data_IF_304534987766
#
_entry.id   IF_304534987766
#
_cell.length_a   1.000
_cell.length_b   1.000
_cell.length_c   1.000
_cell.angle_alpha   90.00
_cell.angle_beta   90.00
_cell.angle_gamma   90.00
#
_symmetry.space_group_name_H-M   'P 1'
#
loop_
_entity.id
_entity.type
_entity.pdbx_description
1 polymer ?
#
# COMPACT_ATOMS: atom_id res chain seq x y z
N UNK A 1 75.60 63.81 11.84
CA UNK A 1 75.49 63.20 10.45
C UNK A 1 74.20 63.24 10.72
N UNK A 2 72.67 64.00 10.53
CA UNK A 2 71.02 63.86 10.76
C UNK A 2 70.67 63.32 9.04
N UNK A 3 70.20 62.08 8.92
CA UNK A 3 69.05 61.84 7.96
C UNK A 3 67.41 62.00 8.04
N UNK A 4 66.97 62.64 7.97
CA UNK A 4 65.80 62.94 7.24
C UNK A 4 64.23 61.61 7.18
N UNK A 5 63.25 62.23 7.21
CA UNK A 5 62.14 61.66 7.62
C UNK A 5 61.16 61.36 6.54
N UNK A 6 60.83 60.07 6.80
CA UNK A 6 59.57 59.71 5.72
C UNK A 6 59.36 59.25 4.19
N UNK A 7 58.44 58.74 4.11
CA UNK A 7 57.03 58.52 4.66
C UNK A 7 57.04 56.73 4.50
N UNK A 8 56.58 56.27 5.17
CA UNK A 8 55.50 55.07 5.08
C UNK A 8 53.97 54.89 4.69
N UNK A 9 54.60 53.70 3.61
CA UNK A 9 53.08 52.90 3.15
C UNK A 9 51.96 53.07 4.14
N UNK A 10 50.84 53.33 3.93
CA UNK A 10 49.46 53.36 5.16
C UNK A 10 48.90 51.69 3.68
N UNK A 11 49.37 50.69 4.73
CA UNK A 11 48.52 49.65 3.98
C UNK A 11 47.33 49.66 5.04
N UNK A 12 45.85 50.01 4.13
CA UNK A 12 44.91 49.94 4.73
C UNK A 12 44.55 48.25 5.21
N UNK A 13 44.63 48.48 6.78
CA UNK A 13 43.95 47.32 7.59
C UNK A 13 42.10 46.77 6.78
N UNK A 14 41.95 45.79 6.29
CA UNK A 14 41.28 45.05 6.12
C UNK A 14 40.69 44.23 7.33
N UNK A 15 39.63 45.06 7.40
CA UNK A 15 38.83 43.95 8.71
C UNK A 15 38.82 42.80 8.69
N UNK A 16 38.58 41.74 9.30
CA UNK A 16 38.86 40.18 9.30
C UNK A 16 37.36 40.22 9.16
N UNK A 17 36.85 39.26 8.16
CA UNK A 17 35.81 38.41 7.50
C UNK A 17 35.62 38.29 8.82
N UNK A 18 34.05 38.60 9.50
CA UNK A 18 33.41 37.36 10.53
C UNK A 18 32.99 36.04 9.56
N UNK A 19 33.61 35.03 9.73
CA UNK A 19 33.55 33.65 9.31
C UNK A 19 32.03 33.11 10.64
N UNK A 20 31.12 33.49 9.91
CA UNK A 20 30.24 32.75 10.18
C UNK A 20 29.81 31.78 9.91
N UNK A 21 29.89 30.38 10.92
CA UNK A 21 30.18 29.28 11.07
C UNK A 21 28.63 28.53 10.50
N UNK A 22 29.09 27.99 9.46
CA UNK A 22 28.21 27.36 9.03
C UNK A 22 27.11 26.40 9.24
N UNK A 23 25.97 26.63 9.53
CA UNK A 23 24.97 25.41 10.50
C UNK A 23 25.38 24.08 9.93
N UNK A 24 26.12 23.23 10.81
CA UNK A 24 26.23 21.76 10.28
C UNK A 24 25.12 21.56 9.43
N UNK A 25 25.11 20.90 8.01
CA UNK A 25 23.87 20.83 7.08
C UNK A 25 22.98 19.82 8.02
N UNK A 26 21.91 20.03 7.85
CA UNK A 26 20.32 19.20 8.70
C UNK A 26 21.11 17.62 8.03
N UNK A 27 21.76 16.92 8.19
CA UNK A 27 21.27 15.59 7.87
C UNK A 27 20.15 14.80 8.03
N UNK A 28 19.89 15.08 6.86
CA UNK A 28 18.05 14.84 6.47
C UNK A 28 18.31 12.93 7.22
N UNK A 29 17.75 12.93 8.55
CA UNK A 29 17.59 11.57 8.76
C UNK A 29 16.95 10.81 8.26
N UNK A 30 17.14 9.39 8.00
CA UNK A 30 16.51 8.35 6.96
C UNK A 30 14.97 8.82 6.91
N UNK A 31 14.95 9.60 5.49
CA UNK A 31 13.51 9.57 5.85
C UNK A 31 12.58 8.35 6.12
N UNK A 32 11.24 8.24 7.06
CA UNK A 32 10.54 6.57 7.13
C UNK A 32 10.76 6.10 5.72
N UNK A 33 11.22 4.64 5.12
CA UNK A 33 11.06 4.01 4.14
C UNK A 33 9.27 4.06 3.99
N UNK A 34 8.70 4.89 3.51
CA UNK A 34 6.97 4.55 3.12
C UNK A 34 7.21 3.25 2.29
N UNK A 35 6.66 2.00 2.46
CA UNK A 35 6.78 0.88 1.51
C UNK A 35 6.26 0.90 -0.15
N UNK A 36 7.25 1.43 -0.71
CA UNK A 36 7.01 2.20 -2.17
C UNK A 36 6.02 1.16 -2.77
N UNK A 37 4.82 1.75 -3.20
CA UNK A 37 3.40 1.56 -4.04
C UNK A 37 4.35 0.89 -5.44
N UNK A 38 3.89 -1.11 -5.48
CA UNK A 38 4.67 -1.95 -6.33
C UNK A 38 3.49 -1.64 -7.32
N UNK A 39 3.27 -0.80 -8.42
CA UNK A 39 2.13 -1.16 -9.69
C UNK A 39 2.39 -2.26 -10.11
N UNK A 40 3.70 -2.31 -10.46
CA UNK A 40 4.16 -4.25 -11.06
C UNK A 40 3.41 -5.43 -10.44
N UNK A 41 3.27 -5.51 -8.72
CA UNK A 41 3.07 -6.30 -7.82
C UNK A 41 1.18 -6.42 -7.87
N UNK A 42 1.00 -4.85 -7.68
CA UNK A 42 -0.73 -4.88 -7.85
C UNK A 42 -1.21 -5.57 -9.00
N UNK A 43 -0.91 -5.23 -9.88
CA UNK A 43 -1.52 -5.62 -11.58
C UNK A 43 -0.94 -6.67 -11.72
N UNK A 44 -0.07 -7.52 -11.43
CA UNK A 44 0.02 -8.89 -11.35
C UNK A 44 -0.91 -9.72 -10.29
N UNK A 45 -1.24 -8.94 -9.50
CA UNK A 45 -2.43 -9.54 -8.41
C UNK A 45 -3.87 -9.25 -9.29
N UNK A 46 -4.02 -8.41 -9.55
CA UNK A 46 -5.25 -8.02 -10.51
C UNK A 46 -5.38 -8.89 -11.90
N UNK A 47 -4.36 -8.97 -12.72
CA UNK A 47 -4.55 -10.79 -13.32
C UNK A 47 -4.93 -11.85 -12.84
N UNK A 48 -4.00 -11.98 -11.87
CA UNK A 48 -4.69 -13.21 -11.10
C UNK A 48 -5.72 -13.35 -10.49
N UNK A 49 -6.64 -12.25 -10.19
CA UNK A 49 -7.85 -12.15 -9.87
C UNK A 49 -8.65 -12.33 -10.91
N UNK A 50 -8.50 -11.58 -12.06
CA UNK A 50 -9.27 -11.56 -13.60
C UNK A 50 -9.36 -12.92 -14.42
N UNK A 51 -8.27 -13.69 -13.97
CA UNK A 51 -8.03 -15.12 -14.42
C UNK A 51 -9.19 -16.07 -13.94
N UNK A 52 -9.09 -15.87 -12.59
CA UNK A 52 -10.28 -16.61 -11.36
C UNK A 52 -11.95 -16.04 -11.73
N UNK A 53 -12.26 -14.78 -12.21
CA UNK A 53 -12.99 -14.22 -12.97
C UNK A 53 -13.65 -15.03 -13.89
N UNK A 54 -12.54 -15.03 -14.81
CA UNK A 54 -12.61 -15.73 -16.32
C UNK A 54 -13.09 -17.06 -16.28
N UNK A 55 -12.51 -17.79 -15.14
CA UNK A 55 -12.71 -18.70 -15.18
C UNK A 55 -14.47 -19.10 -14.34
N UNK A 56 -14.73 -18.45 -13.63
CA UNK A 56 -16.19 -18.74 -12.87
C UNK A 56 -16.99 -18.20 -13.55
N UNK A 57 -16.91 -17.46 -14.77
CA UNK A 57 -17.40 -16.70 -15.81
C UNK A 57 -17.77 -17.78 -17.08
N UNK A 58 -17.18 -18.98 -17.27
CA UNK A 58 -16.99 -19.60 -18.20
C UNK A 58 -16.83 -19.41 -19.64
N UNK A 59 -15.57 -18.37 -19.38
CA UNK A 59 -15.03 -17.90 -20.73
C UNK A 59 -13.96 -18.57 -21.55
N UNK A 60 -14.50 -19.05 -22.77
CA UNK A 60 -13.45 -19.88 -23.44
C UNK A 60 -12.34 -19.75 -23.72
N UNK A 61 -11.36 -20.77 -23.16
CA UNK A 61 -10.01 -21.01 -22.90
C UNK A 61 -9.44 -20.03 -21.51
N UNK A 62 -10.22 -19.92 -20.67
CA UNK A 62 -10.32 -20.04 -19.41
C UNK A 62 -10.22 -20.96 -18.18
N UNK A 63 -9.79 -22.20 -18.65
CA UNK A 63 -9.60 -23.42 -18.13
C UNK A 63 -8.99 -23.48 -17.10
N UNK A 64 -7.98 -22.89 -17.58
CA UNK A 64 -7.01 -22.74 -16.24
C UNK A 64 -6.46 -21.80 -15.35
N UNK A 65 -7.36 -20.54 -15.11
CA UNK A 65 -7.93 -19.25 -14.73
C UNK A 65 -7.93 -19.78 -12.91
N UNK A 66 -8.17 -20.98 -12.43
CA UNK A 66 -7.92 -21.14 -11.10
C UNK A 66 -7.11 -21.24 -10.50
N UNK A 67 -6.00 -21.39 -11.36
CA UNK A 67 -4.26 -21.23 -10.60
C UNK A 67 -4.19 -19.54 -10.37
N UNK A 68 -4.73 -18.69 -10.78
CA UNK A 68 -5.10 -17.55 -10.38
C UNK A 68 -5.41 -17.01 -8.54
N UNK A 69 -5.75 -18.08 -7.99
CA UNK A 69 -6.10 -18.33 -6.24
C UNK A 69 -4.59 -18.36 -5.84
N UNK A 70 -4.18 -19.29 -6.14
CA UNK A 70 -2.63 -19.64 -5.66
C UNK A 70 -1.46 -18.30 -6.00
N UNK A 71 -1.25 -17.75 -7.16
CA UNK A 71 -0.87 -16.62 -7.46
C UNK A 71 -0.93 -15.86 -6.59
N UNK A 72 -2.66 -15.32 -6.26
CA UNK A 72 -3.02 -14.38 -5.72
C UNK A 72 -2.59 -14.10 -4.43
N UNK A 73 -2.63 -15.49 -3.91
CA UNK A 73 -2.52 -15.91 -2.21
C UNK A 73 -0.92 -15.76 -1.46
N UNK A 74 -0.20 -16.37 -3.07
CA UNK A 74 1.65 -16.05 -3.12
C UNK A 74 1.82 -15.05 -2.80
N UNK A 75 1.69 -14.11 -3.73
CA UNK A 75 1.79 -12.44 -3.85
C UNK A 75 1.30 -12.06 -2.31
N UNK A 76 0.42 -12.13 -2.31
CA UNK A 76 -0.71 -11.41 -1.07
C UNK A 76 0.42 -11.91 0.33
N UNK A 77 0.60 -13.01 0.32
CA UNK A 77 1.43 -13.66 1.38
C UNK A 77 2.75 -12.69 1.47
N UNK A 78 3.72 -12.84 0.33
CA UNK A 78 4.78 -11.87 0.20
C UNK A 78 5.17 -10.22 0.46
N UNK A 79 3.53 -9.86 0.80
CA UNK A 79 3.87 -8.44 0.68
C UNK A 79 2.99 -8.20 2.43
N UNK A 80 2.46 -9.47 2.69
CA UNK A 80 1.97 -9.09 3.76
C UNK A 80 3.08 -9.25 4.95
N UNK A 81 3.56 -10.37 4.86
CA UNK A 81 4.82 -10.83 5.68
C UNK A 81 5.91 -9.75 5.49
N UNK A 82 6.28 -8.82 4.29
CA UNK A 82 7.09 -8.34 4.30
C UNK A 82 7.19 -6.65 4.82
N UNK A 83 6.02 -6.44 5.33
CA UNK A 83 5.02 -5.46 6.07
C UNK A 83 5.01 -5.39 7.00
N UNK A 84 4.82 -6.36 8.04
CA UNK A 84 5.46 -7.33 9.39
C UNK A 84 6.17 -7.75 9.53
N UNK A 85 7.37 -8.18 8.81
CA UNK A 85 8.81 -8.28 9.09
C UNK A 85 9.55 -6.43 9.51
N UNK A 86 9.06 -5.56 8.03
CA UNK A 86 9.69 -4.16 8.46
C UNK A 86 8.93 -3.63 9.62
N UNK A 87 7.56 -3.88 9.74
CA UNK A 87 7.17 -3.71 11.75
C UNK A 87 7.67 -3.91 12.78
N UNK A 88 8.18 -5.34 12.54
CA UNK A 88 8.63 -6.10 13.85
C UNK A 88 10.53 -5.44 14.06
N UNK A 89 10.65 -5.05 12.92
CA UNK A 89 12.81 -4.41 13.03
C UNK A 89 12.00 -3.77 12.92
N UNK A 90 11.39 -2.29 12.99
CA UNK A 90 11.39 -0.96 12.81
C UNK A 90 10.77 -0.31 14.41
N UNK A 91 10.14 -1.41 14.51
CA UNK A 91 9.19 -1.08 16.44
C UNK A 91 9.24 -1.75 16.70
N UNK A 92 9.95 -2.89 17.02
CA UNK A 92 10.17 -4.04 17.78
C UNK A 92 9.12 -4.97 18.41
N UNK A 93 7.58 -4.83 17.51
CA UNK A 93 6.59 -5.39 18.15
C UNK A 93 5.91 -5.75 16.97
N UNK A 94 4.71 -6.48 16.74
CA UNK A 94 3.81 -6.44 15.38
C UNK A 94 2.62 -6.31 15.98
N UNK A 95 2.09 -4.43 15.40
CA UNK A 95 0.67 -4.36 15.77
C UNK A 95 -0.65 -5.26 14.96
N UNK A 96 -1.16 -6.37 15.01
CA UNK A 96 -1.94 -6.91 13.96
C UNK A 96 -3.18 -6.44 13.83
N UNK A 97 -3.57 -5.45 14.80
CA UNK A 97 -4.87 -4.77 14.85
C UNK A 97 -5.07 -3.28 13.98
N UNK A 98 -3.54 -2.78 14.26
CA UNK A 98 -3.40 -1.88 13.28
C UNK A 98 -3.64 -2.34 11.88
N UNK A 99 -2.87 -3.57 11.75
CA UNK A 99 -2.55 -4.01 10.87
C UNK A 99 -4.14 -4.08 9.74
N UNK A 100 -4.44 -5.08 10.37
CA UNK A 100 -6.07 -5.43 10.05
C UNK A 100 -7.12 -4.15 10.12
N UNK A 101 -7.28 -3.34 10.82
CA UNK A 101 -7.88 -1.97 10.97
C UNK A 101 -7.90 -1.41 9.50
N UNK A 102 -6.49 -1.02 9.35
CA UNK A 102 -6.05 -0.30 7.95
C UNK A 102 -6.53 -1.41 6.72
N UNK A 103 -6.47 -2.74 6.65
CA UNK A 103 -6.98 -3.47 5.41
C UNK A 103 -8.41 -3.73 5.20
N UNK A 104 -9.08 -3.64 6.60
CA UNK A 104 -11.09 -3.70 6.87
C UNK A 104 -11.28 -2.39 5.99
N UNK A 105 -10.57 -1.18 6.62
CA UNK A 105 -11.13 0.61 6.09
C UNK A 105 -10.56 0.70 4.55
N UNK A 106 -9.80 -0.34 4.18
CA UNK A 106 -9.59 -0.30 2.24
C UNK A 106 -10.44 -1.65 1.37
N UNK A 107 -10.86 -2.37 2.17
CA UNK A 107 -11.38 -3.53 1.49
C UNK A 107 -12.69 -3.42 1.83
N UNK A 108 -13.81 -3.17 3.30
CA UNK A 108 -14.81 -3.60 3.48
C UNK A 108 -15.82 -2.42 2.62
N UNK A 109 -15.51 -1.08 2.49
CA UNK A 109 -15.93 -0.24 1.58
C UNK A 109 -16.38 -0.90 -0.06
N UNK A 110 -15.67 -1.58 -0.65
CA UNK A 110 -15.34 -2.00 -2.15
C UNK A 110 -16.47 -3.51 -1.69
N UNK A 111 -16.06 -4.22 -0.58
CA UNK A 111 -17.10 -5.42 -0.56
C UNK A 111 -18.64 -5.00 -0.40
N UNK A 112 -19.10 -4.43 0.26
CA UNK A 112 -20.12 -3.00 0.62
C UNK A 112 -21.16 -3.06 -0.49
N UNK A 113 -19.80 -2.61 -1.44
CA UNK A 113 -20.99 -1.81 -2.82
C UNK A 113 -20.86 -2.93 -3.79
N UNK A 114 -19.88 -4.00 -3.71
CA UNK A 114 -20.65 -4.97 -4.62
C UNK A 114 -21.53 -5.86 -3.86
N UNK A 115 -21.57 -6.24 -2.66
CA UNK A 115 -22.69 -6.97 -1.91
C UNK A 115 -23.88 -6.21 -2.07
N UNK A 116 -24.46 -4.70 -1.82
CA UNK A 116 -25.60 -3.91 -2.41
C UNK A 116 -25.54 -3.93 -3.74
N UNK A 117 -25.03 -3.49 -4.47
CA UNK A 117 -24.72 -4.09 -5.89
C UNK A 117 -25.26 -5.41 -6.61
N UNK A 118 -25.27 -6.27 -5.86
CA UNK A 118 -25.54 -8.17 -6.11
C UNK A 118 -26.45 -8.25 -5.65
N UNK A 119 -26.86 -7.78 -4.08
CA UNK A 119 -28.32 -7.55 -4.09
C UNK A 119 -29.57 -6.99 -4.52
N UNK A 120 -29.45 -6.03 -5.11
CA UNK A 120 -30.15 -5.40 -5.89
C UNK A 120 -30.15 -5.75 -7.24
N UNK A 121 -29.76 -6.19 -8.16
CA UNK A 121 -29.23 -6.87 -8.94
C UNK A 121 -30.16 -7.91 -8.99
N UNK A 122 -29.67 -8.88 -7.79
CA UNK A 122 -30.66 -10.16 -7.91
C UNK A 122 -31.86 -9.65 -7.67
N UNK A 123 -32.50 -8.93 -6.68
CA UNK A 123 -33.85 -8.33 -6.45
C UNK A 123 -34.69 -8.26 -8.00
N UNK A 124 -33.74 -7.74 -9.06
CA UNK A 124 -34.76 -7.16 -10.48
C UNK A 124 -34.17 -8.73 -11.11
N UNK A 125 -33.33 -9.47 -11.45
CA UNK A 125 -32.93 -10.55 -12.62
C UNK A 125 -33.47 -11.35 -12.14
N UNK A 126 -33.27 -11.74 -10.92
CA UNK A 126 -33.94 -13.33 -10.44
C UNK A 126 -35.75 -13.74 -10.09
N UNK A 127 -35.76 -14.68 -10.25
CA UNK A 127 -37.14 -15.77 -10.40
C UNK A 127 -37.17 -15.72 -8.87
N UNK A 128 -38.15 -15.20 -8.35
CA UNK A 128 -39.04 -15.31 -6.88
C UNK A 128 -38.21 -16.74 -6.13
N UNK A 129 -38.13 -18.07 -7.15
CA UNK A 129 -37.71 -18.88 -5.74
C UNK A 129 -36.22 -19.20 -6.06
N UNK A 130 -35.19 -18.55 -6.36
CA UNK A 130 -33.91 -18.59 -6.49
C UNK A 130 -33.56 -16.76 -5.16
N UNK A 131 -34.68 -16.02 -4.80
CA UNK A 131 -34.32 -15.28 -4.00
C UNK A 131 -34.36 -15.34 -2.77
N UNK A 132 -34.24 -16.40 -1.87
CA UNK A 132 -34.25 -17.31 -0.90
C UNK A 132 -32.50 -17.23 -1.11
N UNK A 133 -32.24 -18.42 -1.89
CA UNK A 133 -30.77 -18.61 -1.97
C UNK A 133 -29.86 -17.65 -1.76
N UNK A 134 -29.99 -16.41 -3.01
CA UNK A 134 -29.06 -15.07 -2.98
C UNK A 134 -28.91 -14.72 -2.06
N UNK A 135 -30.13 -14.39 -1.18
CA UNK A 135 -30.30 -13.60 0.36
C UNK A 135 -28.79 -14.33 1.43
N UNK A 136 -29.30 -15.76 1.17
CA UNK A 136 -28.49 -16.77 2.01
C UNK A 136 -26.75 -16.19 1.61
N UNK A 137 -26.71 -16.47 0.09
CA UNK A 137 -25.21 -16.16 -0.33
C UNK A 137 -24.63 -14.55 -0.11
N UNK A 138 -25.81 -13.78 0.17
CA UNK A 138 -24.91 -12.38 0.46
C UNK A 138 -25.02 -11.96 1.79
N UNK A 139 -25.72 -12.86 2.91
CA UNK A 139 -25.53 -12.62 4.22
C UNK A 139 -23.88 -14.10 4.05
N UNK A 140 -23.84 -15.19 4.03
CA UNK A 140 -22.73 -15.58 4.18
C UNK A 140 -21.23 -15.04 3.59
N UNK A 141 -21.66 -14.13 1.92
CA UNK A 141 -20.45 -13.28 1.65
C UNK A 141 -20.58 -12.31 2.79
N UNK A 142 -21.09 -11.48 3.36
CA UNK A 142 -20.87 -10.39 4.03
C UNK A 142 -20.36 -10.90 5.62
N UNK A 143 -20.56 -11.95 5.85
CA UNK A 143 -19.92 -12.66 7.16
C UNK A 143 -18.94 -13.69 6.82
N UNK A 144 -18.50 -13.34 5.76
CA UNK A 144 -17.06 -14.21 5.34
C UNK A 144 -17.54 -15.68 5.48
N UNK A 145 -18.16 -16.11 5.77
CA UNK A 145 -18.66 -17.50 5.81
C UNK A 145 -19.16 -18.69 4.63
N UNK A 146 -18.89 -17.72 3.52
CA UNK A 146 -19.33 -18.46 2.03
C UNK A 146 -18.47 -19.71 1.94
N UNK A 147 -17.32 -19.69 2.19
CA UNK A 147 -16.31 -20.93 2.18
C UNK A 147 -16.94 -22.20 2.65
N UNK A 148 -17.51 -21.82 3.49
CA UNK A 148 -18.31 -23.21 4.54
C UNK A 148 -19.83 -23.30 3.72
N UNK A 149 -20.14 -22.60 2.68
CA UNK A 149 -22.02 -22.75 2.43
C UNK A 149 -21.63 -23.56 1.16
N UNK A 150 -20.60 -23.26 0.19
CA UNK A 150 -20.61 -23.89 -1.14
C UNK A 150 -19.29 -25.00 -0.92
#
# INVERSE_FOLDING_TARGET
MPFLLAPGHRRKRSAPATVTPGRPGGESGPSPHRAAFRPDIEGLRAVAVLAVLAFHAQIPGAAGGFVGVDVFFVISGYLITGLLVREAITTGRIRLGDFFSRRARRLLPSAAVVLAAVAVAGAWLTVPLRRADLEHDVLAAALSVANWRF
#
